data_IF_573465035669
#
_entry.id   IF_573465035669
#
_cell.length_a   1.000
_cell.length_b   1.000
_cell.length_c   1.000
_cell.angle_alpha   90.00
_cell.angle_beta   90.00
_cell.angle_gamma   90.00
#
_symmetry.space_group_name_H-M   'P 1'
#
loop_
_entity.id
_entity.type
_entity.pdbx_description
1 polymer ?
#
# COMPACT_ATOMS: atom_id res chain seq x y z
N UNK A 1 64.23 -6.11 0.54
CA UNK A 1 64.34 -4.64 -0.12
C UNK A 1 64.75 -4.38 -1.52
N UNK A 2 63.52 -4.65 -2.12
CA UNK A 2 63.22 -3.86 -3.42
C UNK A 2 61.71 -3.74 -4.00
N UNK A 3 61.18 -2.11 -3.52
CA UNK A 3 59.97 -1.89 -3.76
C UNK A 3 59.50 -1.12 -5.43
N UNK A 4 58.56 -0.98 -5.97
CA UNK A 4 57.96 -0.05 -6.96
C UNK A 4 57.46 -0.87 -7.88
N UNK A 5 55.91 -0.90 -7.67
CA UNK A 5 54.74 -0.50 -8.13
C UNK A 5 54.66 0.07 -9.68
N UNK A 6 53.83 -0.93 -10.25
CA UNK A 6 53.24 -0.31 -11.30
C UNK A 6 51.62 -0.15 -11.36
N UNK A 7 51.16 0.46 -11.90
CA UNK A 7 49.93 1.63 -11.46
C UNK A 7 48.11 0.70 -12.26
N UNK A 8 47.08 0.60 -11.27
CA UNK A 8 46.16 0.41 -11.71
C UNK A 8 45.27 1.25 -12.85
N UNK A 9 44.55 0.86 -13.59
CA UNK A 9 43.96 1.88 -14.07
C UNK A 9 42.21 2.51 -14.02
N UNK A 10 42.47 3.48 -14.23
CA UNK A 10 41.76 4.19 -13.59
C UNK A 10 39.65 4.20 -13.82
N UNK A 11 39.25 4.03 -12.83
CA UNK A 11 37.74 3.84 -13.36
C UNK A 11 37.13 5.23 -13.54
N UNK A 12 36.75 5.24 -14.81
CA UNK A 12 35.61 6.35 -15.34
C UNK A 12 34.59 6.73 -14.80
N UNK A 13 34.49 8.05 -13.85
CA UNK A 13 33.64 8.92 -13.34
C UNK A 13 32.73 8.93 -14.33
N UNK A 14 31.57 8.35 -14.45
CA UNK A 14 30.07 9.27 -15.10
C UNK A 14 30.14 10.32 -14.28
N UNK A 15 29.38 11.35 -14.92
CA UNK A 15 28.95 12.81 -14.35
C UNK A 15 27.76 12.45 -14.01
N UNK A 16 27.67 12.80 -12.94
CA UNK A 16 26.61 13.25 -11.75
C UNK A 16 25.24 14.41 -12.25
N UNK A 17 24.89 14.35 -12.61
CA UNK A 17 23.49 14.90 -12.64
C UNK A 17 22.99 15.35 -11.88
N UNK A 18 23.64 16.41 -11.18
CA UNK A 18 22.73 17.36 -9.88
C UNK A 18 21.03 17.77 -10.38
N UNK A 19 20.28 16.83 -9.65
CA UNK A 19 19.02 17.04 -10.03
C UNK A 19 18.60 18.12 -8.82
N UNK A 20 17.96 18.77 -8.98
CA UNK A 20 17.75 20.01 -7.99
C UNK A 20 16.72 19.66 -7.31
N UNK A 21 16.45 18.85 -6.04
CA UNK A 21 15.25 18.46 -5.25
C UNK A 21 14.02 19.47 -5.13
N UNK A 22 14.01 20.58 -5.89
CA UNK A 22 12.67 21.38 -5.41
C UNK A 22 11.24 21.11 -5.66
N UNK A 23 10.89 20.33 -6.67
CA UNK A 23 9.37 19.89 -6.41
C UNK A 23 8.72 19.18 -5.27
N UNK A 24 9.85 18.17 -4.18
CA UNK A 24 9.30 17.54 -3.24
C UNK A 24 8.54 18.41 -2.13
N UNK A 25 9.45 19.59 -1.82
CA UNK A 25 9.67 20.58 -0.90
C UNK A 25 8.24 21.58 -1.06
N UNK A 26 7.71 21.71 -2.69
CA UNK A 26 7.21 22.52 -2.53
C UNK A 26 5.32 21.62 -2.76
N UNK A 27 5.56 20.50 -2.99
CA UNK A 27 3.94 19.63 -2.99
C UNK A 27 3.85 18.78 -1.60
N UNK A 28 4.85 19.09 -0.53
CA UNK A 28 4.89 18.70 0.66
C UNK A 28 4.36 19.73 1.21
N UNK A 29 4.78 20.79 1.52
CA UNK A 29 4.36 22.50 1.64
C UNK A 29 2.94 22.53 1.59
N UNK A 30 2.58 22.30 0.48
CA UNK A 30 1.11 22.55 -0.26
C UNK A 30 0.35 22.04 0.30
N UNK A 31 0.78 20.28 0.66
CA UNK A 31 -0.05 19.22 1.55
C UNK A 31 0.23 19.58 3.15
N UNK A 32 1.16 20.32 3.73
CA UNK A 32 1.21 20.80 4.97
C UNK A 32 -0.16 22.19 5.16
N UNK A 33 0.53 22.77 4.18
CA UNK A 33 -0.22 24.51 4.04
C UNK A 33 -2.61 23.62 4.32
N UNK A 34 -3.02 22.03 3.22
CA UNK A 34 -3.61 22.49 3.53
C UNK A 34 -4.19 21.49 4.67
N UNK A 35 -3.26 20.91 5.51
CA UNK A 35 -3.14 19.92 6.96
C UNK A 35 -3.35 21.25 7.99
N UNK A 36 -2.85 22.70 7.54
CA UNK A 36 -2.94 23.77 8.78
C UNK A 36 -4.41 23.98 8.77
N UNK A 37 -5.36 23.82 7.79
CA UNK A 37 -6.93 24.21 7.25
C UNK A 37 -7.74 23.37 8.35
N UNK A 38 -7.12 22.44 9.09
CA UNK A 38 -8.01 21.52 10.28
C UNK A 38 -7.84 21.49 11.49
N UNK A 39 -8.92 21.78 12.42
CA UNK A 39 -8.71 22.68 13.36
C UNK A 39 -8.43 20.96 14.03
N UNK A 40 -7.60 20.70 15.36
CA UNK A 40 -7.76 19.45 15.67
C UNK A 40 -8.60 18.56 16.27
N UNK A 41 -10.49 19.02 16.40
CA UNK A 41 -11.22 18.96 16.32
C UNK A 41 -11.78 18.07 14.96
N UNK A 42 -11.35 18.70 13.76
CA UNK A 42 -12.10 18.22 12.52
C UNK A 42 -13.27 19.30 11.96
N UNK A 43 -13.25 20.39 12.37
CA UNK A 43 -14.01 21.17 12.08
C UNK A 43 -13.53 21.74 11.22
N UNK A 44 -14.28 23.00 10.50
CA UNK A 44 -13.90 23.95 9.02
C UNK A 44 -13.57 24.81 10.30
N UNK A 45 -12.67 26.01 9.68
CA UNK A 45 -12.07 27.27 10.44
C UNK A 45 -13.40 28.39 10.06
N UNK A 46 -13.83 28.84 11.01
CA UNK A 46 -15.35 29.94 9.99
C UNK A 46 -14.68 31.06 10.30
N UNK A 47 -14.50 31.78 9.40
CA UNK A 47 -14.67 33.17 8.59
C UNK A 47 -13.23 33.51 8.40
N UNK A 48 -12.73 33.35 7.36
CA UNK A 48 -12.11 34.37 6.31
C UNK A 48 -12.55 34.49 4.78
N UNK A 49 -13.08 35.69 4.36
CA UNK A 49 -13.84 35.69 2.90
C UNK A 49 -12.41 35.30 1.64
N UNK A 50 -12.80 34.80 1.08
CA UNK A 50 -11.55 34.23 -0.05
C UNK A 50 -10.67 35.37 -0.54
N UNK A 51 -11.33 36.57 -0.54
CA UNK A 51 -10.30 37.79 -0.95
C UNK A 51 -9.07 37.94 0.23
N UNK A 52 -9.27 37.94 1.69
CA UNK A 52 -8.58 38.24 2.48
C UNK A 52 -7.23 36.91 2.91
N UNK A 53 -7.68 35.85 2.27
CA UNK A 53 -7.08 34.83 2.44
C UNK A 53 -6.40 34.61 1.36
N UNK A 54 -6.33 35.35 0.17
CA UNK A 54 -5.78 35.64 -0.99
C UNK A 54 -4.68 36.85 -0.59
N UNK A 55 -5.31 37.35 -0.01
CA UNK A 55 -3.98 38.90 0.37
C UNK A 55 -2.77 38.26 1.57
N UNK A 56 -3.54 37.49 2.67
CA UNK A 56 -2.20 36.74 3.72
C UNK A 56 -1.54 35.72 2.46
N UNK A 57 -2.05 35.35 1.91
CA UNK A 57 -0.98 34.25 1.27
C UNK A 57 -0.07 34.44 0.01
N UNK A 58 -0.40 36.06 -0.39
CA UNK A 58 0.39 37.29 -1.04
C UNK A 58 1.64 37.64 -0.10
N UNK A 59 1.11 38.32 1.46
CA UNK A 59 2.21 38.51 2.16
C UNK A 59 3.41 36.89 2.38
N UNK A 60 2.88 36.10 2.65
CA UNK A 60 3.48 34.90 2.87
C UNK A 60 4.65 34.70 2.58
N UNK A 61 4.29 35.04 0.72
CA UNK A 61 4.85 34.27 -0.47
C UNK A 61 5.63 35.48 -0.67
N UNK A 62 5.83 36.41 -0.44
CA UNK A 62 6.30 37.74 -1.15
C UNK A 62 7.96 37.08 -1.74
N UNK A 63 8.91 36.48 -1.12
CA UNK A 63 10.03 36.32 -1.36
C UNK A 63 9.99 34.97 -2.56
N UNK A 64 8.89 34.39 -2.73
CA UNK A 64 8.95 33.10 -3.70
C UNK A 64 8.47 33.54 -4.79
N UNK A 65 7.60 34.37 -4.82
CA UNK A 65 7.00 36.06 -5.66
C UNK A 65 8.13 36.15 -6.75
N UNK A 66 8.83 37.38 -5.85
CA UNK A 66 9.72 38.27 -6.24
C UNK A 66 10.82 37.13 -6.86
N UNK A 67 10.87 35.67 -6.56
CA UNK A 67 12.22 35.02 -7.07
C UNK A 67 11.54 34.23 -8.23
N UNK A 68 10.41 33.95 -8.51
CA UNK A 68 9.40 33.50 -9.90
C UNK A 68 9.37 34.91 -10.49
N UNK A 69 9.27 35.94 -10.16
CA UNK A 69 9.56 37.66 -10.97
C UNK A 69 10.89 38.11 -11.66
N UNK A 70 11.74 37.50 -10.72
CA UNK A 70 13.25 37.53 -11.48
C UNK A 70 13.47 36.26 -12.34
N UNK A 71 13.02 35.05 -12.18
CA UNK A 71 13.18 34.23 -13.27
C UNK A 71 12.06 34.79 -14.84
N UNK A 72 11.17 35.65 -14.74
CA UNK A 72 10.48 36.03 -15.44
C UNK A 72 11.38 37.18 -16.23
N UNK A 73 11.61 37.36 -17.42
CA UNK A 73 12.40 38.84 -17.65
C UNK A 73 11.33 39.63 -17.69
N UNK A 74 12.00 40.88 -17.15
CA UNK A 74 11.47 42.43 -16.95
C UNK A 74 9.97 43.12 -18.24
N UNK A 75 9.51 43.70 -17.60
CA UNK A 75 8.34 44.29 -18.49
C UNK A 75 6.97 43.68 -18.78
N UNK A 76 5.96 43.25 -17.95
CA UNK A 76 4.77 43.22 -18.27
C UNK A 76 3.79 44.58 -17.35
N UNK A 77 3.38 45.71 -18.14
CA UNK A 77 2.40 46.39 -17.19
C UNK A 77 1.25 45.83 -17.28
N UNK A 78 -0.11 45.81 -16.86
CA UNK A 78 -1.34 45.50 -16.70
C UNK A 78 -1.91 45.85 -17.85
N UNK A 79 -2.22 44.79 -18.68
CA UNK A 79 -3.34 44.99 -19.48
C UNK A 79 -3.44 43.15 -20.42
N UNK A 80 -4.75 42.88 -20.16
CA UNK A 80 -5.46 41.49 -19.91
C UNK A 80 -4.51 40.14 -20.09
N UNK A 81 -3.94 39.05 -19.95
CA UNK A 81 -3.58 38.44 -20.29
C UNK A 81 -4.39 37.01 -20.57
N UNK A 82 -4.45 37.10 -22.18
CA UNK A 82 -5.68 36.05 -22.85
C UNK A 82 -4.99 34.56 -22.03
N UNK A 83 -5.87 33.91 -21.17
CA UNK A 83 -5.08 32.84 -21.38
C UNK A 83 -4.64 31.24 -21.99
N UNK A 84 -5.15 31.66 -23.56
CA UNK A 84 -4.77 31.04 -24.37
C UNK A 84 -3.46 31.02 -25.10
N UNK A 85 -2.41 31.96 -24.67
CA UNK A 85 -1.58 32.21 -24.85
C UNK A 85 -0.14 31.52 -24.63
N UNK A 86 -0.57 31.40 -22.84
CA UNK A 86 -0.42 30.55 -21.66
C UNK A 86 0.00 29.14 -21.76
N UNK A 87 -1.62 29.14 -22.13
CA UNK A 87 -1.38 26.99 -22.61
C UNK A 87 -0.57 27.05 -23.99
N UNK A 88 -0.32 28.03 -25.00
CA UNK A 88 0.86 27.53 -25.90
C UNK A 88 2.08 27.44 -25.98
N UNK A 89 2.50 28.43 -24.44
CA UNK A 89 3.94 28.61 -24.41
C UNK A 89 4.15 27.31 -23.55
N UNK A 90 3.19 27.30 -22.50
CA UNK A 90 3.61 25.62 -21.61
C UNK A 90 4.10 25.11 -22.79
N UNK A 91 2.95 24.45 -23.89
CA UNK A 91 3.02 23.24 -24.73
C UNK A 91 4.04 23.32 -25.92
N UNK A 92 4.86 24.54 -25.67
CA UNK A 92 6.73 24.47 -26.59
C UNK A 92 7.89 24.39 -25.68
N UNK A 93 7.39 24.00 -24.40
CA UNK A 93 8.91 23.77 -23.62
C UNK A 93 8.85 22.06 -23.37
N UNK A 94 8.33 21.60 -24.14
CA UNK A 94 8.61 20.38 -23.79
C UNK A 94 9.03 19.57 -24.96
N UNK A 95 10.26 19.94 -26.19
CA UNK A 95 10.50 19.32 -26.82
C UNK A 95 12.05 18.75 -26.80
N UNK A 96 12.43 18.39 -25.91
CA UNK A 96 13.34 17.62 -26.01
C UNK A 96 13.30 16.25 -26.28
N UNK A 97 13.45 15.37 -27.42
CA UNK A 97 13.32 14.64 -27.66
C UNK A 97 14.44 13.74 -26.97
N UNK A 98 14.67 13.53 -25.91
CA UNK A 98 15.30 12.34 -25.27
C UNK A 98 14.42 11.32 -25.56
N UNK A 99 15.02 9.83 -26.37
CA UNK A 99 14.41 8.71 -26.48
C UNK A 99 13.94 8.43 -25.33
N UNK A 100 13.03 8.43 -24.97
CA UNK A 100 12.08 7.45 -23.69
C UNK A 100 12.81 6.32 -23.55
N UNK A 101 13.60 5.63 -22.53
CA UNK A 101 13.89 4.44 -22.58
C UNK A 101 12.96 3.40 -23.20
N UNK A 102 12.82 2.92 -23.83
CA UNK A 102 11.94 1.30 -24.13
C UNK A 102 11.93 0.84 -22.96
N UNK A 103 11.52 0.56 -22.21
CA UNK A 103 11.35 -0.38 -21.13
C UNK A 103 10.57 -1.87 -21.65
N UNK A 104 11.47 -2.84 -21.31
CA UNK A 104 11.26 -3.90 -21.91
C UNK A 104 9.72 -4.39 -21.69
N UNK A 105 9.12 -4.75 -22.49
CA UNK A 105 7.88 -5.71 -22.25
C UNK A 105 8.21 -6.99 -21.45
N UNK A 106 7.54 -7.22 -20.39
CA UNK A 106 7.18 -8.40 -19.66
C UNK A 106 7.83 -9.54 -20.62
N UNK A 107 8.79 -10.60 -19.95
CA UNK A 107 9.15 -12.06 -21.21
C UNK A 107 7.63 -12.67 -21.25
N UNK A 108 6.97 -13.06 -22.45
CA UNK A 108 5.90 -14.08 -22.69
C UNK A 108 6.34 -15.09 -21.79
N UNK A 109 4.88 -16.17 -22.22
CA UNK A 109 5.24 -17.90 -21.47
C UNK A 109 6.32 -18.16 -22.56
N UNK A 110 7.52 -19.04 -22.22
CA UNK A 110 8.41 -19.77 -23.26
C UNK A 110 9.80 -18.81 -23.71
N UNK A 111 9.49 -17.10 -23.35
CA UNK A 111 10.50 -16.52 -23.81
C UNK A 111 11.42 -16.05 -22.81
N UNK A 112 12.69 -15.86 -23.19
CA UNK A 112 13.61 -15.67 -21.84
C UNK A 112 13.35 -14.96 -20.63
N UNK A 113 13.75 -15.13 -19.52
CA UNK A 113 13.55 -14.01 -18.81
C UNK A 113 15.08 -13.27 -18.91
N UNK A 114 15.30 -12.07 -19.06
CA UNK A 114 16.27 -11.35 -18.68
C UNK A 114 17.26 -11.56 -17.38
N UNK A 115 18.51 -11.72 -17.58
CA UNK A 115 18.96 -12.32 -16.41
C UNK A 115 19.03 -10.98 -14.96
N UNK A 116 19.06 -10.08 -15.35
CA UNK A 116 18.97 -9.27 -13.69
C UNK A 116 17.62 -8.68 -13.43
N UNK A 117 16.65 -9.44 -14.22
CA UNK A 117 14.78 -9.26 -13.80
C UNK A 117 14.17 -10.81 -13.44
N UNK A 118 15.49 -11.89 -13.17
CA UNK A 118 14.72 -13.22 -13.10
C UNK A 118 14.43 -13.59 -11.13
N UNK A 119 13.63 -13.32 -10.84
CA UNK A 119 13.54 -13.68 -9.76
C UNK A 119 13.35 -15.34 -9.44
N UNK A 120 13.48 -16.12 -10.25
CA UNK A 120 13.31 -17.51 -10.44
C UNK A 120 14.94 -18.27 -9.78
N UNK A 121 15.55 -17.16 -10.42
CA UNK A 121 17.39 -17.50 -10.07
C UNK A 121 17.47 -17.31 -8.25
N UNK A 122 18.20 -18.48 -7.87
CA UNK A 122 18.22 -18.75 -7.05
C UNK A 122 19.53 -17.90 -5.98
N UNK A 123 20.18 -17.93 -7.18
CA UNK A 123 21.45 -16.60 -6.68
C UNK A 123 21.42 -15.21 -6.49
N UNK A 124 20.12 -14.52 -6.76
CA UNK A 124 19.86 -13.35 -6.86
C UNK A 124 19.91 -13.01 -5.45
N UNK A 125 19.84 -12.11 -4.66
CA UNK A 125 19.70 -11.42 -3.42
C UNK A 125 18.55 -10.24 -3.71
N UNK A 126 17.32 -10.43 -3.05
CA UNK A 126 16.24 -9.73 -3.32
C UNK A 126 15.87 -9.22 -2.14
N UNK A 127 15.67 -7.70 -2.09
CA UNK A 127 14.85 -6.91 -1.31
C UNK A 127 13.44 -6.60 -1.07
N UNK A 128 12.80 -6.59 -0.45
CA UNK A 128 11.32 -6.49 0.14
C UNK A 128 10.94 -5.33 1.14
N UNK A 129 11.02 -4.15 0.52
CA UNK A 129 10.29 -3.03 1.63
C UNK A 129 8.81 -2.68 1.57
N UNK A 130 8.77 -2.47 2.82
CA UNK A 130 7.08 -2.35 2.97
C UNK A 130 6.59 -1.53 4.05
N UNK A 131 5.77 -0.80 3.74
CA UNK A 131 4.88 0.30 4.77
C UNK A 131 4.62 -0.30 5.84
N UNK A 132 4.35 -1.66 6.58
CA UNK A 132 3.32 -2.16 7.58
C UNK A 132 4.24 -3.39 7.72
N UNK A 133 3.77 -3.74 8.78
CA UNK A 133 4.56 -5.03 9.52
C UNK A 133 3.21 -5.88 10.33
N UNK A 134 3.48 -7.06 10.86
CA UNK A 134 3.01 -7.70 11.71
C UNK A 134 2.90 -7.06 13.10
N UNK A 135 1.84 -7.12 14.24
CA UNK A 135 0.83 -7.52 14.25
C UNK A 135 -0.18 -6.70 13.63
N UNK A 136 0.35 -5.84 13.09
CA UNK A 136 -0.61 -4.81 12.02
C UNK A 136 -1.45 -5.87 11.11
N UNK A 137 -2.27 -6.46 11.17
CA UNK A 137 -2.81 -7.55 9.82
C UNK A 137 -3.53 -6.96 8.94
N UNK A 138 -2.82 -5.82 8.13
CA UNK A 138 -2.85 -5.94 7.03
C UNK A 138 -2.52 -6.07 5.62
N UNK A 139 -3.26 -5.50 4.52
CA UNK A 139 -2.58 -6.31 3.31
C UNK A 139 -1.03 -5.89 2.90
N UNK A 140 -0.89 -5.16 3.54
CA UNK A 140 0.78 -4.34 3.23
C UNK A 140 1.54 -4.95 4.42
N UNK A 141 0.86 -5.47 5.63
CA UNK A 141 1.89 -6.15 6.51
C UNK A 141 2.42 -8.05 6.18
N UNK A 142 0.92 -8.47 5.69
CA UNK A 142 0.96 -9.73 5.42
C UNK A 142 1.16 -10.06 3.90
N UNK A 143 0.42 -9.43 2.72
CA UNK A 143 1.10 -9.99 1.33
C UNK A 143 2.65 -10.02 1.46
N UNK A 144 3.43 -9.11 1.82
CA UNK A 144 5.11 -8.64 1.62
C UNK A 144 5.28 -9.83 2.36
N UNK A 145 5.35 -10.16 3.17
CA UNK A 145 5.91 -10.93 4.73
C UNK A 145 5.66 -12.40 3.62
N UNK A 146 4.60 -13.13 3.17
CA UNK A 146 4.48 -13.99 2.57
C UNK A 146 4.91 -14.44 1.75
N UNK A 147 4.85 -13.08 0.30
CA UNK A 147 6.16 -12.80 -0.81
C UNK A 147 7.41 -13.03 -0.40
N UNK A 148 7.72 -12.66 0.73
CA UNK A 148 9.49 -12.94 1.12
C UNK A 148 9.84 -14.63 1.27
N UNK A 149 8.54 -14.79 2.18
CA UNK A 149 8.95 -15.94 2.61
C UNK A 149 8.78 -17.07 1.24
N UNK A 150 7.77 -16.87 -0.02
CA UNK A 150 7.52 -17.78 -1.04
C UNK A 150 8.82 -17.57 -1.62
N UNK A 151 9.42 -16.43 -1.69
CA UNK A 151 10.98 -16.18 -2.36
C UNK A 151 11.90 -16.67 -1.92
N UNK A 152 11.93 -17.09 -0.64
CA UNK A 152 12.68 -17.20 0.14
C UNK A 152 12.99 -18.95 -0.01
N UNK A 153 12.02 -19.57 -0.48
CA UNK A 153 11.82 -21.40 -0.79
C UNK A 153 12.57 -21.45 -1.98
N UNK A 154 13.73 -22.32 -1.74
CA UNK A 154 14.72 -23.51 -2.79
C UNK A 154 16.24 -22.23 -2.72
N UNK A 155 16.81 -21.39 -2.21
CA UNK A 155 17.76 -20.24 -2.17
C UNK A 155 18.42 -21.24 -1.17
N UNK A 156 19.22 -22.14 -1.58
CA UNK A 156 20.31 -22.94 -0.82
C UNK A 156 21.74 -22.52 -1.48
N UNK A 157 22.42 -21.58 -0.44
CA UNK A 157 23.61 -20.40 -1.26
C UNK A 157 23.93 -19.38 -0.85
N UNK A 158 24.28 -18.72 -1.90
CA UNK A 158 24.67 -17.16 -1.55
C UNK A 158 23.31 -16.22 -2.27
N UNK A 159 22.82 -16.66 -2.64
CA UNK A 159 21.57 -15.98 -2.84
C UNK A 159 20.66 -15.79 -1.47
N UNK A 160 19.88 -14.82 -1.52
CA UNK A 160 19.22 -14.84 -0.15
C UNK A 160 17.25 -13.65 0.05
N UNK A 161 16.83 -13.66 0.56
CA UNK A 161 15.58 -12.61 0.56
C UNK A 161 15.40 -11.75 1.88
N UNK A 162 15.70 -10.38 1.60
CA UNK A 162 15.89 -9.76 3.15
C UNK A 162 14.36 -8.75 3.00
N UNK A 163 13.52 -8.93 4.39
CA UNK A 163 12.27 -8.49 3.94
C UNK A 163 12.54 -7.02 4.84
N UNK A 164 12.59 -6.03 4.39
CA UNK A 164 12.98 -4.34 5.25
C UNK A 164 11.24 -3.88 5.87
N UNK A 165 11.05 -3.89 7.28
CA UNK A 165 9.74 -3.46 8.00
C UNK A 165 10.07 -2.63 8.61
N UNK A 166 9.37 -1.30 8.89
CA UNK A 166 8.97 -0.44 10.12
C UNK A 166 9.28 -0.46 11.06
N UNK A 167 10.26 -0.14 11.68
CA UNK A 167 10.08 -0.12 13.25
C UNK A 167 9.53 1.29 13.91
N UNK A 168 8.54 1.40 14.40
CA UNK A 168 7.67 2.71 15.40
C UNK A 168 8.71 2.85 16.39
N UNK A 169 9.16 4.00 16.28
CA UNK A 169 10.22 4.25 17.19
C UNK A 169 9.78 4.80 18.86
N UNK A 170 8.64 5.22 18.76
CA UNK A 170 7.79 5.54 19.63
C UNK A 170 6.78 4.79 19.99
N UNK A 171 6.92 4.29 21.80
CA UNK A 171 6.22 3.19 22.37
C UNK A 171 4.55 3.44 21.74
N UNK A 172 3.92 5.08 22.13
CA UNK A 172 2.73 5.83 21.67
C UNK A 172 2.17 4.78 20.32
N UNK A 173 3.15 4.92 19.35
CA UNK A 173 2.56 4.89 17.90
C UNK A 173 2.00 3.36 17.51
N UNK A 174 3.28 2.45 18.00
CA UNK A 174 3.54 0.89 18.64
C UNK A 174 1.56 0.81 18.93
N UNK A 175 1.64 1.30 20.07
CA UNK A 175 0.43 0.86 21.35
C UNK A 175 -1.05 1.57 20.27
N UNK A 176 -0.83 2.44 19.43
CA UNK A 176 -1.70 2.95 18.97
C UNK A 176 -1.99 2.32 17.40
N UNK A 177 -1.42 1.52 17.12
CA UNK A 177 -1.29 0.46 15.79
C UNK A 177 -1.53 -0.68 16.20
N UNK A 178 -0.85 -1.34 17.08
CA UNK A 178 -1.17 -2.61 17.30
C UNK A 178 -1.86 -2.69 18.88
N UNK A 179 -2.46 -2.00 19.41
CA UNK A 179 -3.57 -1.79 20.38
C UNK A 179 -2.88 -2.77 21.60
N UNK A 180 -3.47 -3.62 22.04
CA UNK A 180 -3.29 -4.49 23.41
C UNK A 180 -2.20 -5.54 22.82
N UNK A 181 -1.76 -5.59 21.53
CA UNK A 181 -0.52 -6.85 21.06
C UNK A 181 0.37 -5.96 21.00
N UNK A 182 0.59 -4.60 21.74
CA UNK A 182 2.00 -4.24 21.93
C UNK A 182 2.89 -4.43 23.05
N UNK A 183 3.86 -5.32 22.48
CA UNK A 183 4.23 -6.06 23.39
C UNK A 183 5.88 -6.11 23.38
N UNK A 184 6.17 -5.02 22.39
CA UNK A 184 7.47 -4.73 22.03
C UNK A 184 8.29 -3.62 22.23
N UNK A 185 9.15 -3.59 23.26
CA UNK A 185 10.55 -2.60 23.35
C UNK A 185 11.50 -2.80 22.43
N UNK A 186 11.60 -3.67 21.81
CA UNK A 186 12.58 -3.88 20.58
C UNK A 186 12.28 -4.26 19.38
N UNK A 187 12.51 -4.13 17.88
CA UNK A 187 12.61 -4.80 17.08
C UNK A 187 12.49 -6.60 16.75
N UNK A 188 13.73 -6.70 17.69
CA UNK A 188 13.73 -8.40 18.01
C UNK A 188 12.80 -8.98 18.58
N UNK A 189 12.10 -8.58 19.39
CA UNK A 189 10.52 -9.10 20.08
C UNK A 189 9.58 -9.02 18.36
N UNK A 190 9.57 -7.97 17.87
CA UNK A 190 8.16 -8.28 16.91
C UNK A 190 9.29 -8.84 15.94
N UNK A 191 10.28 -9.22 15.73
CA UNK A 191 11.10 -9.71 14.68
C UNK A 191 10.57 -11.35 15.05
N UNK A 192 10.85 -11.79 16.48
CA UNK A 192 10.20 -13.39 16.92
C UNK A 192 8.26 -13.24 16.60
N UNK A 193 8.29 -12.10 16.87
CA UNK A 193 6.55 -12.85 16.66
C UNK A 193 6.25 -13.10 14.87
N UNK A 194 6.90 -12.13 14.07
CA UNK A 194 6.70 -12.52 12.99
C UNK A 194 7.29 -13.44 12.31
N UNK A 195 8.46 -14.28 12.87
CA UNK A 195 8.89 -15.48 12.72
C UNK A 195 7.97 -16.48 13.46
N UNK A 196 7.11 -16.32 14.49
CA UNK A 196 6.28 -17.22 15.18
C UNK A 196 5.29 -17.41 14.28
N UNK A 197 4.46 -16.42 13.52
CA UNK A 197 3.42 -16.31 12.99
C UNK A 197 3.52 -16.68 11.40
N UNK A 198 5.15 -16.69 10.98
CA UNK A 198 5.40 -17.47 9.38
C UNK A 198 4.97 -19.19 9.83
N UNK A 199 5.83 -19.65 11.16
CA UNK A 199 5.85 -20.74 11.68
C UNK A 199 4.56 -21.41 12.02
N UNK A 200 3.76 -20.80 12.77
CA UNK A 200 2.61 -21.49 13.64
C UNK A 200 1.20 -21.06 12.48
N UNK A 201 1.36 -20.24 12.21
CA UNK A 201 0.10 -19.45 11.33
C UNK A 201 -0.23 -20.00 10.05
N UNK A 202 1.14 -19.35 9.15
CA UNK A 202 1.27 -18.96 8.07
C UNK A 202 2.11 -20.96 7.26
N UNK A 203 1.89 -21.72 8.33
CA UNK A 203 2.79 -23.10 7.76
C UNK A 203 4.38 -23.26 6.99
N UNK A 204 5.37 -21.92 7.08
CA UNK A 204 6.61 -21.57 6.25
C UNK A 204 7.18 -22.01 7.07
N UNK A 205 7.66 -22.92 7.94
CA UNK A 205 8.29 -23.22 9.02
C UNK A 205 9.86 -22.70 8.44
N UNK A 206 10.59 -23.54 7.49
CA UNK A 206 11.73 -22.74 6.79
C UNK A 206 11.92 -21.92 6.30
N UNK A 207 10.76 -20.94 5.77
CA UNK A 207 11.17 -19.68 5.37
C UNK A 207 11.13 -18.91 6.92
N UNK A 208 10.15 -18.96 7.63
CA UNK A 208 10.58 -18.33 9.43
C UNK A 208 12.05 -18.67 9.54
N UNK A 209 12.83 -19.55 9.40
CA UNK A 209 14.32 -19.63 9.88
C UNK A 209 15.32 -19.26 8.81
N UNK A 210 15.00 -18.89 7.61
CA UNK A 210 16.12 -18.71 5.93
C UNK A 210 15.79 -17.26 6.05
N UNK A 211 14.25 -16.73 5.75
CA UNK A 211 13.84 -15.13 5.79
C UNK A 211 15.16 -14.38 6.72
N UNK A 212 15.91 -13.08 5.76
CA UNK A 212 16.58 -12.31 6.46
C UNK A 212 14.95 -10.84 6.81
N UNK A 213 15.51 -10.80 8.32
CA UNK A 213 14.72 -9.60 8.39
C UNK A 213 15.75 -8.42 8.67
N UNK A 214 15.17 -7.20 8.22
CA UNK A 214 15.92 -5.89 8.64
C UNK A 214 14.80 -4.35 8.96
N UNK A 215 15.56 -3.74 9.55
CA UNK A 215 14.35 -2.79 9.87
C UNK A 215 15.17 -1.66 9.67
N UNK A 216 13.94 -0.68 9.44
CA UNK A 216 13.97 0.80 8.99
C UNK A 216 13.04 1.90 10.20
N UNK A 217 13.35 2.57 10.49
CA UNK A 217 12.88 3.67 11.12
C UNK A 217 11.53 4.66 10.81
N UNK A 218 10.26 4.26 11.33
CA UNK A 218 8.97 5.04 10.97
C UNK A 218 8.53 5.66 12.04
N UNK A 219 7.43 5.79 11.91
CA UNK A 219 6.39 6.66 12.86
C UNK A 219 4.84 6.68 11.90
N UNK A 220 4.51 6.84 13.31
CA UNK A 220 2.64 6.88 12.66
C UNK A 220 1.63 8.60 12.51
N UNK A 221 1.63 8.54 11.52
CA UNK A 221 1.07 9.75 11.05
C UNK A 221 -0.75 9.58 11.71
N UNK A 222 -0.87 10.51 12.24
CA UNK A 222 -2.05 10.38 13.24
C UNK A 222 -3.45 10.77 12.35
N UNK A 223 -3.27 11.61 11.90
CA UNK A 223 -4.10 12.18 11.11
C UNK A 223 -4.62 11.14 9.83
N UNK A 224 -3.62 10.93 9.32
CA UNK A 224 -4.09 9.81 8.46
C UNK A 224 -3.79 8.03 8.68
N UNK A 225 -3.82 7.67 9.55
CA UNK A 225 -3.88 6.25 10.63
C UNK A 225 -2.51 5.93 9.62
N UNK A 226 -1.30 6.49 9.44
CA UNK A 226 -0.46 5.88 8.50
C UNK A 226 0.89 5.61 8.81
N UNK A 227 1.55 4.50 8.48
CA UNK A 227 3.11 4.38 9.21
C UNK A 227 3.95 4.97 7.81
N UNK A 228 4.81 5.96 8.15
CA UNK A 228 5.63 6.41 7.42
C UNK A 228 7.21 6.36 7.65
N UNK A 229 7.93 6.08 6.70
CA UNK A 229 9.49 6.52 6.90
C UNK A 229 10.12 7.33 6.95
N UNK A 230 11.45 6.76 8.31
CA UNK A 230 12.05 8.17 8.16
C UNK A 230 13.99 7.57 8.18
N UNK A 231 14.35 8.33 7.92
CA UNK A 231 15.96 8.32 7.36
C UNK A 231 16.17 7.77 5.65
N UNK A 232 17.22 7.77 5.43
CA UNK A 232 17.69 7.22 4.19
C UNK A 232 17.77 5.38 4.82
N UNK A 233 16.65 4.85 3.58
CA UNK A 233 16.52 3.36 3.80
C UNK A 233 17.52 3.09 2.70
N UNK A 234 17.86 3.46 1.78
CA UNK A 234 18.23 2.88 0.64
C UNK A 234 20.14 2.77 1.57
N UNK A 235 20.60 4.53 2.20
CA UNK A 235 21.92 4.44 2.34
C UNK A 235 21.94 3.02 3.45
N UNK A 236 20.91 2.29 3.99
CA UNK A 236 21.71 1.30 5.10
C UNK A 236 21.76 0.23 4.32
N UNK A 237 21.20 -0.26 3.12
CA UNK A 237 21.53 -1.53 2.08
C UNK A 237 22.77 -1.27 1.60
N UNK A 238 23.52 -2.55 2.21
CA UNK A 238 24.64 -2.46 1.35
C UNK A 238 25.19 -2.58 0.25
N UNK A 239 26.12 -1.88 -0.77
CA UNK A 239 26.09 -1.94 -2.69
C UNK A 239 26.36 -3.33 -3.35
N UNK A 240 26.84 -4.12 -1.84
CA UNK A 240 27.29 -5.49 -2.86
C UNK A 240 25.85 -6.65 -2.68
N UNK A 241 25.26 -6.11 -1.92
CA UNK A 241 24.04 -7.26 -1.31
C UNK A 241 22.59 -6.71 -2.83
N UNK A 242 22.59 -5.58 -3.69
CA UNK A 242 21.66 -5.34 -4.10
C UNK A 242 21.33 -5.67 -6.05
N UNK A 243 20.75 -7.31 -5.72
CA UNK A 243 20.27 -7.51 -7.68
C UNK A 243 18.85 -6.84 -7.99
N UNK A 244 17.75 -7.40 -6.65
CA UNK A 244 16.33 -7.18 -7.13
C UNK A 244 15.80 -5.94 -6.24
N UNK A 245 14.98 -5.38 -6.26
CA UNK A 245 14.34 -4.85 -5.11
C UNK A 245 12.85 -4.74 -5.96
N UNK A 246 11.84 -5.03 -4.66
CA UNK A 246 10.55 -4.77 -4.35
C UNK A 246 10.09 -3.97 -3.73
N UNK A 247 9.48 -2.94 -3.96
CA UNK A 247 8.62 -1.68 -2.75
C UNK A 247 7.11 -1.95 -2.95
N UNK A 248 6.55 -2.36 -2.00
CA UNK A 248 5.31 -2.46 -1.49
C UNK A 248 4.46 -1.13 -1.18
N UNK A 249 3.78 -0.86 -1.71
CA UNK A 249 3.51 1.36 -1.53
C UNK A 249 4.44 1.87 -2.33
N UNK A 250 5.08 1.45 -2.82
CA UNK A 250 6.22 2.83 -3.52
C UNK A 250 5.86 3.97 -3.77
N UNK A 251 4.58 4.31 -3.93
CA UNK A 251 4.02 5.60 -3.49
C UNK A 251 4.16 6.24 -2.27
N UNK A 252 3.73 5.84 -1.32
CA UNK A 252 3.88 6.29 -0.27
C UNK A 252 5.21 5.84 0.51
N UNK A 253 5.95 4.56 0.43
CA UNK A 253 6.96 4.26 1.13
C UNK A 253 8.24 5.46 0.85
N UNK A 254 7.98 6.30 -0.33
CA UNK A 254 9.07 7.49 -0.96
C UNK A 254 8.31 8.99 -0.62
N UNK A 255 6.85 8.95 0.14
CA UNK A 255 6.31 10.53 0.28
C UNK A 255 7.44 11.33 1.40
N UNK A 256 8.12 11.13 2.51
CA UNK A 256 9.40 11.02 2.91
C UNK A 256 10.70 10.71 3.17
N UNK A 257 11.09 10.64 1.69
CA UNK A 257 12.55 9.70 2.04
C UNK A 257 13.45 11.16 2.05
N UNK A 258 14.75 10.57 2.97
CA UNK A 258 15.97 11.38 2.62
C UNK A 258 16.56 11.55 1.37
N UNK A 259 17.20 12.86 1.31
CA UNK A 259 17.69 12.89 0.04
C UNK A 259 19.13 11.96 0.28
N UNK A 260 19.64 11.31 -1.00
CA UNK A 260 20.13 10.19 -1.29
C UNK A 260 20.09 9.58 -2.78
N UNK A 261 20.76 8.54 -2.62
CA UNK A 261 20.82 7.62 -4.14
C UNK A 261 19.30 7.29 -4.32
N UNK A 262 18.73 6.64 -5.34
CA UNK A 262 17.69 6.24 -5.88
C UNK A 262 17.84 4.73 -5.44
N UNK A 263 16.37 4.20 -5.52
CA UNK A 263 16.41 2.94 -5.81
C UNK A 263 16.88 2.34 -7.38
N UNK A 264 16.20 2.89 -8.28
CA UNK A 264 16.71 2.61 -9.45
C UNK A 264 18.15 3.01 -10.08
N UNK A 265 19.18 3.50 -9.40
CA UNK A 265 20.36 3.85 -9.02
C UNK A 265 20.82 2.66 -8.41
N UNK A 266 20.52 2.17 -7.52
CA UNK A 266 21.16 1.01 -6.89
C UNK A 266 20.42 -0.09 -7.31
N UNK A 267 19.67 -0.44 -7.17
CA UNK A 267 19.53 -1.86 -7.33
C UNK A 267 19.41 -2.24 -9.32
N UNK A 268 19.56 -3.28 -9.43
CA UNK A 268 19.30 -3.70 -10.78
C UNK A 268 18.29 -3.37 -11.82
N UNK A 269 17.02 -4.19 -10.66
CA UNK A 269 15.29 -4.01 -11.35
C UNK A 269 15.26 -3.68 -10.18
N UNK A 270 14.06 -2.70 -10.27
CA UNK A 270 13.13 -2.36 -8.82
C UNK A 270 11.63 -2.51 -9.15
N UNK A 271 10.55 -3.52 -8.77
CA UNK A 271 9.21 -3.60 -8.73
C UNK A 271 8.67 -2.83 -7.36
N UNK A 272 7.95 -1.99 -8.26
CA UNK A 272 7.14 -1.62 -7.32
C UNK A 272 5.32 -2.24 -7.43
N UNK A 273 5.03 -2.66 -6.07
CA UNK A 273 3.75 -3.60 -5.97
C UNK A 273 2.71 -2.33 -5.71
N UNK A 274 1.87 -1.91 -5.86
CA UNK A 274 0.69 -0.46 -5.68
C UNK A 274 -0.51 -1.04 -4.88
N UNK A 275 -1.16 -1.49 -3.30
CA UNK A 275 -1.92 -1.53 -3.08
C UNK A 275 -3.24 -0.57 -2.78
N UNK A 276 -3.15 0.75 -2.31
CA UNK A 276 -3.87 0.92 -2.13
C UNK A 276 -4.28 2.37 -3.24
N UNK A 277 -5.35 2.43 -3.13
CA UNK A 277 -5.90 3.63 -3.91
C UNK A 277 -6.08 5.35 -3.14
N UNK A 278 -5.11 5.83 -3.01
CA UNK A 278 -4.77 6.87 -2.19
C UNK A 278 -5.57 7.90 -2.47
N UNK A 279 -5.94 7.80 -3.80
CA UNK A 279 -6.53 9.25 -4.89
C UNK A 279 -8.03 8.88 -4.26
N UNK A 280 -8.53 7.91 -4.15
CA UNK A 280 -9.66 7.46 -3.85
C UNK A 280 -10.26 8.02 -2.12
N UNK A 281 -9.04 7.71 -1.75
CA UNK A 281 -9.05 8.28 -0.36
C UNK A 281 -8.98 9.62 -0.23
N UNK A 282 -8.11 10.05 -0.87
CA UNK A 282 -8.11 11.95 -1.36
C UNK A 282 -9.15 12.50 -1.17
N UNK A 283 -9.88 11.86 -1.94
CA UNK A 283 -11.36 12.63 -2.21
C UNK A 283 -12.53 12.47 -1.14
N UNK A 284 -12.33 11.49 -0.45
CA UNK A 284 -13.15 11.53 0.69
C UNK A 284 -12.81 12.42 1.98
N UNK A 285 -11.77 13.67 1.60
CA UNK A 285 -11.27 13.84 2.70
C UNK A 285 -11.61 15.76 2.41
N UNK A 286 -11.72 16.25 3.52
CA UNK A 286 -11.66 18.17 3.21
C UNK A 286 -10.72 18.34 2.32
N UNK A 287 -11.62 19.29 1.01
CA UNK A 287 -10.46 19.93 0.06
C UNK A 287 -10.38 18.68 -0.95
N UNK A 288 -11.01 18.14 -1.02
CA UNK A 288 -10.67 17.05 -2.04
C UNK A 288 -10.49 17.80 -3.22
N UNK A 289 -11.03 18.85 -3.76
CA UNK A 289 -10.58 19.46 -5.02
C UNK A 289 -9.02 19.73 -5.21
N UNK A 290 -8.63 20.26 -4.54
CA UNK A 290 -7.04 20.40 -4.50
C UNK A 290 -6.13 19.45 -4.10
N UNK A 291 -6.46 18.21 -3.12
CA UNK A 291 -6.02 17.16 -2.40
C UNK A 291 -5.42 16.26 -2.83
N UNK A 292 -6.95 15.73 -3.75
CA UNK A 292 -6.96 14.48 -4.59
C UNK A 292 -6.37 14.36 -5.94
N UNK A 293 -5.80 15.93 -6.89
CA UNK A 293 -4.82 15.88 -7.65
C UNK A 293 -3.17 16.28 -7.79
N UNK A 294 -3.52 16.72 -6.17
CA UNK A 294 -2.17 16.76 -5.81
C UNK A 294 -1.42 15.42 -5.08
N UNK A 295 -2.43 14.79 -4.73
CA UNK A 295 -1.99 13.28 -4.17
C UNK A 295 -2.12 12.54 -5.55
N UNK A 296 -2.47 12.43 -6.49
CA UNK A 296 -2.72 11.72 -8.03
C UNK A 296 -0.76 12.26 -8.27
N UNK A 297 -0.60 13.38 -8.23
CA UNK A 297 0.36 13.63 -8.89
C UNK A 297 1.71 13.39 -8.04
N UNK A 298 1.32 13.36 -6.76
CA UNK A 298 2.78 12.82 -5.99
C UNK A 298 3.11 11.52 -6.21
N UNK A 299 1.89 10.68 -5.85
CA UNK A 299 1.86 9.10 -6.25
C UNK A 299 2.67 8.47 -7.43
N UNK A 300 2.17 9.46 -8.93
CA UNK A 300 2.72 9.07 -9.63
C UNK A 300 4.28 9.38 -9.99
N UNK A 301 4.59 10.52 -9.54
CA UNK A 301 5.92 11.01 -9.47
C UNK A 301 6.23 10.04 -8.98
N UNK A 302 6.39 9.45 -7.39
CA UNK A 302 7.09 8.28 -6.47
C UNK A 302 7.46 7.23 -7.31
N UNK A 303 5.90 6.65 -7.83
CA UNK A 303 6.22 5.37 -8.23
C UNK A 303 6.98 5.85 -9.78
N UNK A 304 6.76 6.90 -10.86
CA UNK A 304 7.64 6.91 -11.66
C UNK A 304 9.15 7.16 -11.82
N UNK A 305 9.42 7.51 -10.44
CA UNK A 305 10.79 8.03 -9.89
C UNK A 305 11.84 6.53 -9.85
N UNK A 306 11.07 5.81 -8.38
CA UNK A 306 11.44 4.97 -7.54
C UNK A 306 11.64 3.48 -8.23
N UNK A 307 10.32 3.40 -9.61
CA UNK A 307 10.46 1.71 -10.00
C UNK A 307 10.99 2.03 -11.83
N UNK A 308 11.38 0.47 -11.55
CA UNK A 308 11.59 -0.42 -13.45
C UNK A 308 10.56 -0.23 -13.30
N UNK A 309 9.41 -0.93 -13.11
CA UNK A 309 8.12 -1.53 -13.21
C UNK A 309 6.94 -1.25 -12.40
N UNK A 310 6.02 -1.28 -12.64
CA UNK A 310 5.00 -1.17 -11.52
C UNK A 310 4.19 -2.40 -11.82
N UNK A 311 3.22 -2.81 -10.88
CA UNK A 311 2.18 -4.12 -11.01
C UNK A 311 1.48 -3.22 -10.27
N UNK A 312 0.39 -3.23 -10.86
CA UNK A 312 -1.01 -3.02 -9.85
C UNK A 312 -1.70 -4.63 -10.19
N UNK A 313 -2.47 -4.67 -8.37
CA UNK A 313 -3.55 -5.60 -8.00
C UNK A 313 -4.33 -5.73 -8.92
N UNK A 314 -4.54 -4.46 -9.17
CA UNK A 314 -6.49 -4.45 -9.91
C UNK A 314 -6.42 -3.05 -10.61
N UNK A 315 -7.22 -3.51 -12.11
CA UNK A 315 -7.27 -2.36 -12.76
C UNK A 315 -8.18 -1.06 -12.39
N UNK A 316 -8.66 -1.28 -11.41
CA UNK A 316 -9.38 -0.19 -10.52
C UNK A 316 -8.46 0.84 -9.62
N UNK A 317 -7.05 0.46 -9.93
CA UNK A 317 -6.07 1.35 -9.09
C UNK A 317 -5.57 2.24 -9.85
N UNK A 318 -5.47 3.49 -9.58
CA UNK A 318 -5.55 5.00 -10.30
C UNK A 318 -4.02 4.27 -11.53
N UNK A 319 -4.14 5.59 -12.66
CA UNK A 319 -2.73 5.85 -12.96
C UNK A 319 -1.61 5.63 -12.47
N UNK A 320 -0.58 5.49 -12.98
CA UNK A 320 0.52 6.52 -11.77
C UNK A 320 1.73 6.74 -12.95
N UNK A 321 2.17 5.54 -13.65
CA UNK A 321 3.21 5.88 -14.90
C UNK A 321 2.39 4.87 -16.06
N UNK A 322 1.80 4.81 -17.33
CA UNK A 322 1.29 4.00 -18.11
C UNK A 322 2.44 3.19 -19.00
N UNK A 323 3.86 3.98 -18.76
CA UNK A 323 4.91 2.98 -19.55
C UNK A 323 5.92 1.67 -19.01
N UNK A 324 5.46 2.17 -17.57
CA UNK A 324 5.71 0.93 -16.61
C UNK A 324 4.95 0.33 -16.34
N UNK A 325 3.46 -0.08 -15.99
CA UNK A 325 2.69 -0.34 -15.65
C UNK A 325 2.34 -1.74 -16.00
N UNK A 326 2.05 -2.70 -15.18
CA UNK A 326 1.01 -3.62 -15.74
C UNK A 326 0.06 -3.79 -14.24
N UNK A 327 -0.97 -5.17 -14.90
CA UNK A 327 -2.26 -5.13 -14.05
C UNK A 327 -1.96 -6.71 -13.87
N UNK A 328 -1.54 -6.85 -12.43
CA UNK A 328 -1.65 -8.21 -12.50
C UNK A 328 -1.81 -8.48 -10.70
N UNK A 329 -2.19 -9.22 -10.32
CA UNK A 329 -2.89 -9.73 -8.71
C UNK A 329 -1.29 -10.95 -8.97
N UNK A 330 -0.60 -10.43 -7.71
CA UNK A 330 0.89 -11.14 -7.57
C UNK A 330 0.67 -11.40 -6.09
N UNK A 331 -0.57 -11.31 -5.07
CA UNK A 331 -0.89 -11.82 -3.36
C UNK A 331 -0.84 -13.38 -4.06
N UNK A 332 -0.22 -14.34 -3.21
CA UNK A 332 -0.88 -15.80 -3.04
C UNK A 332 -1.33 -16.01 -2.00
N UNK A 333 -2.60 -17.24 -2.11
CA UNK A 333 -3.51 -17.86 -1.31
C UNK A 333 -2.83 -18.67 -0.51
N UNK A 334 -2.99 -18.26 1.08
CA UNK A 334 -2.22 -19.40 1.50
C UNK A 334 -3.17 -20.51 1.25
N UNK A 335 -1.87 -21.90 1.22
CA UNK A 335 -2.43 -23.23 1.43
C UNK A 335 -3.54 -23.59 2.23
N UNK A 336 -3.71 -22.52 3.56
CA UNK A 336 -4.51 -23.42 4.70
C UNK A 336 -6.25 -23.12 3.76
N UNK A 337 -6.33 -21.89 3.12
CA UNK A 337 -7.38 -21.75 2.15
C UNK A 337 -8.25 -22.71 0.83
N UNK A 338 -7.10 -23.43 0.54
CA UNK A 338 -7.03 -23.90 -0.23
C UNK A 338 -7.58 -25.58 0.08
N UNK A 339 -7.19 -25.81 0.85
CA UNK A 339 -6.90 -26.92 1.93
C UNK A 339 -8.36 -26.99 2.52
N UNK A 340 -8.97 -26.00 2.80
CA UNK A 340 -10.35 -26.04 3.59
C UNK A 340 -11.46 -26.04 2.54
N UNK A 341 -11.22 -25.06 1.30
CA UNK A 341 -11.68 -25.48 0.37
C UNK A 341 -12.20 -27.02 -0.48
N UNK A 342 -10.93 -27.87 -0.21
CA UNK A 342 -11.03 -28.85 -0.89
C UNK A 342 -12.10 -30.07 -0.39
N UNK A 343 -11.22 -29.62 1.24
CA UNK A 343 -11.89 -30.73 2.52
C UNK A 343 -13.95 -30.45 2.44
N UNK A 344 -14.25 -29.28 2.50
CA UNK A 344 -15.35 -28.44 2.29
C UNK A 344 -15.76 -29.19 1.29
N UNK A 345 -15.32 -28.98 0.13
CA UNK A 345 -15.98 -30.05 -0.93
C UNK A 345 -16.18 -31.48 -1.05
N UNK A 346 -15.25 -31.67 -0.40
CA UNK A 346 -14.95 -33.37 -0.20
C UNK A 346 -16.35 -34.02 1.01
N UNK A 347 -16.40 -33.60 1.97
CA UNK A 347 -17.51 -33.03 2.79
C UNK A 347 -18.84 -33.27 2.26
N UNK A 348 -18.90 -32.18 1.45
CA UNK A 348 -20.47 -32.12 0.43
C UNK A 348 -20.64 -33.13 -0.46
N UNK A 349 -19.41 -33.92 -0.87
CA UNK A 349 -20.09 -35.26 -1.62
C UNK A 349 -20.26 -36.33 -1.03
N UNK A 350 -20.25 -36.08 0.23
CA UNK A 350 -20.04 -37.66 1.03
C UNK A 350 -21.12 -37.47 1.72
N UNK A 351 -21.95 -36.59 1.48
CA UNK A 351 -23.27 -36.40 2.29
C UNK A 351 -23.19 -36.59 3.64
N UNK A 352 -22.05 -36.24 5.20
CA UNK A 352 -21.86 -36.45 5.76
C UNK A 352 -22.88 -35.57 6.72
N UNK A 353 -23.62 -36.08 7.55
CA UNK A 353 -25.00 -35.47 8.66
C UNK A 353 -24.25 -34.66 9.56
N UNK A 354 -23.09 -34.52 9.78
CA UNK A 354 -22.52 -33.34 10.41
C UNK A 354 -21.87 -32.07 10.05
N UNK A 355 -21.85 -32.36 8.76
CA UNK A 355 -22.23 -30.87 7.82
C UNK A 355 -23.23 -30.91 7.55
N UNK A 356 -24.06 -31.81 7.37
CA UNK A 356 -25.61 -31.34 7.30
C UNK A 356 -26.34 -29.88 8.20
N UNK A 357 -26.11 -29.84 9.41
CA UNK A 357 -26.88 -29.04 10.17
C UNK A 357 -27.08 -27.41 10.32
N UNK A 358 -25.81 -26.75 9.16
CA UNK A 358 -25.63 -25.54 8.60
C UNK A 358 -25.19 -25.77 7.43
N UNK A 359 -25.08 -26.93 6.71
CA UNK A 359 -24.58 -26.53 5.45
C UNK A 359 -25.61 -27.30 4.68
N UNK A 360 -27.05 -26.43 4.35
CA UNK A 360 -28.32 -27.53 2.94
C UNK A 360 -29.17 -27.10 2.78
N UNK A 361 -30.21 -27.05 1.88
CA UNK A 361 -31.22 -26.41 1.92
C UNK A 361 -32.09 -26.18 2.35
N UNK A 362 -32.16 -27.40 3.61
CA UNK A 362 -32.88 -27.38 4.70
C UNK A 362 -32.70 -26.93 5.99
N UNK A 363 -31.23 -26.20 5.98
CA UNK A 363 -30.16 -25.55 7.17
C UNK A 363 -31.52 -24.16 7.98
N UNK A 364 -31.74 -24.61 8.99
CA UNK A 364 -33.24 -23.40 9.69
C UNK A 364 -32.59 -22.23 9.68
N UNK A 365 -31.44 -21.51 9.19
CA UNK A 365 -31.62 -20.15 8.99
C UNK A 365 -30.00 -19.98 8.46
N UNK A 366 -30.06 -18.83 7.41
CA UNK A 366 -29.13 -18.24 6.44
C UNK A 366 -28.19 -17.87 7.15
N UNK A 367 -27.01 -17.92 7.54
CA UNK A 367 -25.93 -17.46 7.87
C UNK A 367 -24.60 -17.09 6.91
N UNK A 368 -24.88 -15.53 7.41
CA UNK A 368 -23.60 -15.15 6.19
C UNK A 368 -22.79 -14.51 7.56
N UNK A 369 -21.50 -14.56 6.63
CA UNK A 369 -20.64 -13.35 7.58
C UNK A 369 -19.96 -12.01 6.64
N UNK A 370 -19.62 -11.31 7.10
CA UNK A 370 -18.92 -10.11 6.85
C UNK A 370 -17.19 -9.95 7.70
N UNK A 371 -16.10 -10.76 6.43
CA UNK A 371 -14.69 -10.13 7.87
C UNK A 371 -14.00 -9.20 6.98
N UNK A 372 -13.61 -8.22 7.74
CA UNK A 372 -12.70 -7.26 7.46
C UNK A 372 -12.56 -6.11 8.68
N UNK A 373 -11.65 -5.34 8.61
CA UNK A 373 -11.70 -3.64 9.33
C UNK A 373 -12.73 -2.99 10.05
N UNK A 374 -13.62 -2.87 10.77
CA UNK A 374 -14.67 -2.18 11.09
C UNK A 374 -14.62 -0.69 11.18
N UNK A 375 -14.87 -0.19 9.33
CA UNK A 375 -14.68 1.08 9.31
C UNK A 375 -15.81 1.19 8.19
N UNK A 376 -16.33 2.77 8.43
CA UNK A 376 -17.92 2.86 7.64
C UNK A 376 -17.81 2.81 6.13
N UNK A 377 -16.75 2.95 5.60
CA UNK A 377 -15.75 3.86 4.35
C UNK A 377 -15.59 1.96 4.06
N UNK A 378 -15.92 0.63 4.32
CA UNK A 378 -16.27 -0.37 4.02
C UNK A 378 -17.64 -0.76 3.82
N UNK A 379 -18.25 -0.16 3.70
CA UNK A 379 -19.96 -0.44 3.72
C UNK A 379 -21.05 -1.03 4.91
N UNK A 380 -19.97 -1.25 5.97
CA UNK A 380 -20.98 -1.91 7.59
C UNK A 380 -22.20 -0.88 7.28
N UNK A 381 -22.37 0.16 7.20
CA UNK A 381 -23.62 0.93 7.14
C UNK A 381 -24.36 1.08 6.08
N UNK A 382 -23.97 0.40 4.79
CA UNK A 382 -24.69 0.06 3.82
C UNK A 382 -25.50 -1.30 4.03
N UNK A 383 -24.41 -2.29 4.76
CA UNK A 383 -24.58 -3.63 4.89
C UNK A 383 -25.84 -3.54 5.62
N UNK A 384 -26.13 -3.09 6.62
CA UNK A 384 -26.98 -2.73 8.11
C UNK A 384 -28.22 -2.33 6.99
N UNK A 385 -28.70 -1.59 6.49
CA UNK A 385 -29.64 -0.58 6.00
C UNK A 385 -29.89 -2.04 4.50
N UNK A 386 -29.16 -2.82 4.26
CA UNK A 386 -29.50 -3.48 3.22
C UNK A 386 -30.17 -5.02 4.03
N UNK A 387 -29.66 -4.62 5.19
CA UNK A 387 -30.37 -6.24 5.79
C UNK A 387 -31.63 -6.30 6.33
N UNK A 388 -31.51 -4.90 6.97
CA UNK A 388 -33.51 -4.02 7.40
C UNK A 388 -34.17 -4.28 6.22
N UNK A 389 -33.63 -3.74 5.06
CA UNK A 389 -35.09 -3.73 3.85
C UNK A 389 -34.96 -4.80 3.41
N UNK A 390 -34.33 -6.02 3.33
CA UNK A 390 -34.27 -7.49 3.11
C UNK A 390 -35.27 -8.26 4.04
N UNK A 391 -35.45 -7.90 5.18
CA UNK A 391 -36.27 -8.25 6.59
C UNK A 391 -37.89 -7.69 6.14
N UNK A 392 -37.60 -6.64 5.92
CA UNK A 392 -38.67 -5.63 5.49
C UNK A 392 -39.52 -5.98 4.47
N UNK A 393 -39.03 -6.13 3.63
CA UNK A 393 -39.57 -6.10 2.65
C UNK A 393 -40.14 -7.23 1.29
N UNK A 394 -38.90 -8.68 2.22
CA UNK A 394 -38.83 -9.63 1.37
C UNK A 394 -39.21 -10.75 2.10
N UNK A 395 -39.32 -10.48 3.90
CA UNK A 395 -39.35 -11.20 4.85
C UNK A 395 -38.95 -11.96 5.57
N UNK A 396 -37.17 -11.73 4.58
CA UNK A 396 -35.78 -13.02 4.81
C UNK A 396 -35.50 -12.47 6.58
N UNK A 397 -35.74 -13.25 7.42
CA UNK A 397 -34.65 -12.85 8.83
C UNK A 397 -33.12 -13.73 7.86
N UNK A 398 -32.01 -12.41 7.76
CA UNK A 398 -31.17 -13.30 7.61
C UNK A 398 -29.76 -12.74 8.78
N UNK A 399 -28.87 -13.81 9.47
CA UNK A 399 -27.98 -13.75 10.38
C UNK A 399 -26.74 -13.23 10.13
N UNK A 400 -26.48 -12.46 10.50
CA UNK A 400 -24.87 -11.84 9.74
C UNK A 400 -23.87 -11.77 11.12
N UNK A 401 -22.52 -12.76 11.08
CA UNK A 401 -21.62 -12.91 11.71
C UNK A 401 -20.63 -12.10 11.34
N UNK A 402 -20.34 -10.68 12.28
CA UNK A 402 -19.53 -9.93 12.04
C UNK A 402 -17.76 -9.91 12.19
N UNK A 403 -16.70 -10.52 11.97
CA UNK A 403 -15.44 -10.17 12.04
C UNK A 403 -14.30 -9.76 12.12
N UNK A 404 -13.46 -8.98 12.67
CA UNK A 404 -13.11 -7.68 12.61
C UNK A 404 -12.60 -7.14 13.81
N UNK A 405 -11.90 -5.88 13.61
CA UNK A 405 -12.13 -5.23 15.04
C UNK A 405 -11.27 -3.70 13.83
N UNK A 406 -12.01 -2.60 14.66
CA UNK A 406 -12.18 -1.67 13.99
C UNK A 406 -12.27 -0.11 14.54
N UNK A 407 -12.07 1.28 14.71
CA UNK A 407 -12.63 2.55 15.13
C UNK A 407 -14.62 2.43 15.18
N UNK A 408 -14.99 1.66 14.37
CA UNK A 408 -16.56 1.95 14.05
C UNK A 408 -17.07 1.03 14.35
N UNK A 409 -16.74 -0.21 14.81
CA UNK A 409 -16.93 -1.58 15.83
C UNK A 409 -18.46 -1.08 16.77
N UNK A 410 -17.89 -0.08 17.29
CA UNK A 410 -18.84 -0.29 18.58
C UNK A 410 -20.56 0.59 18.00
N UNK A 411 -20.07 1.52 17.56
CA UNK A 411 -20.71 2.05 16.57
C UNK A 411 -22.23 1.78 15.67
N UNK A 412 -21.45 0.62 15.20
CA UNK A 412 -22.03 -0.29 13.94
C UNK A 412 -22.60 -1.19 14.89
N UNK A 413 -22.35 -1.66 16.05
CA UNK A 413 -23.06 -2.53 16.70
C UNK A 413 -24.25 -2.21 17.51
N UNK A 414 -23.97 -0.88 17.87
CA UNK A 414 -25.45 -0.08 18.15
C UNK A 414 -26.14 0.05 17.15
N UNK A 415 -25.97 0.42 16.10
CA UNK A 415 -26.93 0.44 15.47
C UNK A 415 -27.97 -0.34 14.81
N UNK A 416 -27.05 -1.63 14.80
CA UNK A 416 -27.72 -2.98 14.19
C UNK A 416 -28.42 -3.10 15.91
N UNK A 417 -28.25 -3.30 16.61
CA UNK A 417 -29.40 -3.40 17.85
C UNK A 417 -30.38 -2.69 18.01
N UNK A 418 -30.28 -1.08 17.50
CA UNK A 418 -31.50 0.05 17.65
C UNK A 418 -31.80 -0.48 16.41
N UNK A 419 -31.83 -0.90 15.11
CA UNK A 419 -32.71 -1.42 13.92
C UNK A 419 -33.16 -3.04 14.37
N UNK A 420 -33.17 -3.91 15.68
CA UNK A 420 -33.33 -4.78 15.43
C UNK A 420 -32.73 -5.91 14.88
N UNK A 421 -31.88 -5.88 14.02
CA UNK A 421 -30.98 -6.66 13.27
C UNK A 421 -30.28 -7.74 13.51
N UNK A 422 -30.35 -9.00 13.58
CA UNK A 422 -29.51 -10.18 13.77
C UNK A 422 -28.32 -9.90 13.49
N UNK A 423 -27.32 -9.38 14.00
CA UNK A 423 -25.87 -9.00 13.55
C UNK A 423 -24.94 -8.99 14.87
N UNK A 424 -24.19 -10.08 14.86
CA UNK A 424 -22.97 -10.51 15.89
C UNK A 424 -21.97 -10.22 15.88
N UNK A 425 -20.91 -9.56 16.84
CA UNK A 425 -20.00 -9.11 16.20
C UNK A 425 -18.78 -9.90 17.32
N UNK A 426 -18.40 -10.36 16.91
CA UNK A 426 -17.04 -11.52 17.90
C UNK A 426 -15.87 -11.19 17.39
N UNK A 427 -15.19 -10.12 16.53
CA UNK A 427 -13.70 -9.64 16.74
C UNK A 427 -12.83 -9.97 15.49
N UNK A 428 -11.19 -9.95 15.94
CA UNK A 428 -10.94 -10.53 14.78
C UNK A 428 -10.51 -11.72 15.11
N UNK A 429 -10.28 -12.36 13.74
CA UNK A 429 -10.26 -14.23 13.46
C UNK A 429 -9.12 -14.02 11.89
N UNK A 430 -8.28 -15.32 11.90
CA UNK A 430 -7.99 -16.05 11.13
C UNK A 430 -9.05 -16.15 10.40
N UNK A 431 -9.10 -15.66 8.93
CA UNK A 431 -10.18 -16.38 7.76
C UNK A 431 -10.32 -17.74 7.10
N UNK A 432 -9.02 -18.54 7.95
CA UNK A 432 -9.08 -19.91 7.27
C UNK A 432 -10.01 -20.84 8.45
N UNK A 433 -10.12 -20.16 9.94
CA UNK A 433 -10.84 -20.70 10.91
C UNK A 433 -12.66 -20.33 10.33
N UNK A 434 -12.53 -19.41 9.40
CA UNK A 434 -14.19 -19.68 9.19
C UNK A 434 -14.70 -20.34 8.03
N UNK A 435 -13.55 -21.05 7.41
CA UNK A 435 -14.28 -21.88 6.28
C UNK A 435 -15.12 -22.75 6.76
N UNK A 436 -14.78 -23.44 8.35
CA UNK A 436 -15.75 -24.34 8.59
C UNK A 436 -16.84 -23.93 9.39
N UNK A 437 -17.42 -22.93 9.61
CA UNK A 437 -18.45 -21.98 10.35
C UNK A 437 -19.23 -21.53 9.73
N UNK A 438 -19.15 -20.89 8.14
CA UNK A 438 -19.86 -20.24 7.11
C UNK A 438 -20.01 -20.31 5.90
N UNK A 439 -21.62 -20.42 5.79
CA UNK A 439 -21.87 -21.28 4.36
C UNK A 439 -20.65 -20.37 2.96
N UNK A 440 -19.77 -21.54 2.30
CA UNK A 440 -19.80 -21.12 0.44
C UNK A 440 -20.53 -21.55 -0.13
N UNK A 441 -21.57 -21.13 -1.12
CA UNK A 441 -22.50 -21.06 -1.64
C UNK A 441 -21.70 -21.53 -2.93
N UNK A 442 -21.95 -22.90 -3.34
CA UNK A 442 -21.32 -23.52 -4.89
C UNK A 442 -21.98 -22.91 -5.62
N UNK A 443 -21.71 -22.52 -6.93
CA UNK A 443 -22.31 -21.40 -7.95
C UNK A 443 -23.41 -22.14 -8.79
N UNK A 444 -23.45 -23.66 -8.30
CA UNK A 444 -24.22 -24.97 -8.99
C UNK A 444 -25.85 -24.61 -7.90
N UNK A 445 -25.19 -24.27 -7.17
CA UNK A 445 -26.98 -24.11 -6.14
C UNK A 445 -27.57 -22.51 -6.48
N UNK A 446 -27.26 -21.86 -7.35
CA UNK A 446 -28.21 -20.55 -7.74
C UNK A 446 -29.02 -20.73 -8.63
N UNK A 447 -30.19 -20.91 -8.75
CA UNK A 447 -30.82 -20.74 -9.66
C UNK A 447 -31.10 -19.21 -11.00
N UNK A 448 -30.11 -18.42 -10.31
CA UNK A 448 -30.40 -16.92 -10.60
C UNK A 448 -29.26 -16.73 -11.23
N UNK A 449 -28.62 -17.57 -11.28
CA UNK A 449 -26.98 -17.26 -12.18
C UNK A 449 -26.53 -18.69 -13.54
N UNK A 450 -27.85 -18.69 -13.81
CA UNK A 450 -27.92 -19.78 -15.25
C UNK A 450 -28.52 -19.28 -16.27
N UNK A 451 -28.93 -17.95 -16.36
CA UNK A 451 -29.15 -16.66 -17.60
C UNK A 451 -28.34 -16.26 -17.85
#
# INVERSE_FOLDING_TARGET
>A
MCDLSTPHPRASRRPRVRRRSFPILLVASLLALARARVSPDGSPDPLASEGEQLSRLRSSWGSAFDEIRSLGGRNATEEGVDNRHLAARMANVVRVKTPVPVIPAPAREGEAVLPDTDLGDPTKRIWIVTSASLPWMTGTAVNPLLRAAQLTRGRKGEGSVTLMLPWLEKASDRQRVYGNADKFSLPEEQEEDVRRWLRETAGMADAAERLRIRWYAAWLERAENSIYSTGDIIGTIPEEEVDICVLEEPEHLNWYRAPGDSWTSKFKHVIGIVHTNYFFYALEQPAAVLRAPAMKLLCSWMCRSHCHRIIKLSGTLAVFAPEKELVSNVHGVREGFLSAGKDLARALRSHDPRVAPTFGADAESPRVYFIGKMLWSKGIGTLIDLVEFAERNAGLKVAVDMYGGGPDREAAEKRAKEMNIHMTFHGPVDHVKLAETHKVRTATELPFLQT
#
